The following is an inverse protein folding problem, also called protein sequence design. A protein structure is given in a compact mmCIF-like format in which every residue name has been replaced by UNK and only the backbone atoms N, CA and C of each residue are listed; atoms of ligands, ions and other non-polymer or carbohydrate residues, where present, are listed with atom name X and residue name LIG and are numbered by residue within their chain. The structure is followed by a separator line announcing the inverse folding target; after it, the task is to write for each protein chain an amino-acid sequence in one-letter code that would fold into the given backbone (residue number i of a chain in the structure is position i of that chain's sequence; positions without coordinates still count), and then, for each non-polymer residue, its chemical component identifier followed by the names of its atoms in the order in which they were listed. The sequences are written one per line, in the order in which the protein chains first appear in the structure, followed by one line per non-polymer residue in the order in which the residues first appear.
data_IF_483617227591
#
_entry.id   IF_483617227591
#
_cell.length_a   1.000
_cell.length_b   1.000
_cell.length_c   1.000
_cell.angle_alpha   90.00
_cell.angle_beta   90.00
_cell.angle_gamma   90.00
#
_symmetry.space_group_name_H-M   'P 1'
#
loop_
_entity.id
_entity.type
_entity.pdbx_description
1 polymer ?
2 polymer ?
3 non-polymer ?
4 non-polymer ?
5 water ?
#
# COMPACT_ATOMS: atom_id res chain seq x y z
N UNK A 1 -13.42 22.11 0.23
CA UNK A 1 -12.08 21.84 0.74
C UNK A 1 -11.38 23.13 1.09
N UNK A 2 -10.10 23.04 1.47
CA UNK A 2 -9.36 24.24 1.81
C UNK A 2 -7.88 24.02 1.62
N UNK A 3 -7.50 23.22 0.62
CA UNK A 3 -6.08 23.03 0.33
C UNK A 3 -5.93 22.73 -1.14
N UNK A 4 -5.34 23.67 -1.91
CA UNK A 4 -5.32 23.45 -3.35
C UNK A 4 -4.35 22.36 -3.76
N UNK A 5 -3.35 22.03 -2.93
CA UNK A 5 -2.51 20.90 -3.27
C UNK A 5 -3.30 19.59 -3.19
N UNK A 6 -4.04 19.40 -2.10
CA UNK A 6 -4.87 18.20 -1.98
C UNK A 6 -5.86 18.11 -3.13
N UNK A 7 -6.54 19.22 -3.42
CA UNK A 7 -7.59 19.21 -4.44
C UNK A 7 -7.01 19.02 -5.83
N UNK A 8 -5.99 19.81 -6.18
CA UNK A 8 -5.42 19.67 -7.52
C UNK A 8 -4.78 18.31 -7.70
N UNK A 9 -4.12 17.77 -6.67
CA UNK A 9 -3.46 16.49 -6.85
C UNK A 9 -4.46 15.35 -6.98
N UNK A 10 -5.62 15.45 -6.33
CA UNK A 10 -6.65 14.43 -6.55
C UNK A 10 -7.07 14.40 -8.01
N UNK A 11 -7.17 15.57 -8.65
CA UNK A 11 -7.50 15.62 -10.07
C UNK A 11 -6.34 15.09 -10.92
N UNK A 12 -5.13 15.56 -10.63
CA UNK A 12 -3.96 15.16 -11.39
C UNK A 12 -3.77 13.65 -11.39
N UNK A 13 -4.13 12.99 -10.30
CA UNK A 13 -3.85 11.58 -10.10
C UNK A 13 -5.08 10.69 -10.33
N UNK A 14 -6.18 11.25 -10.83
CA UNK A 14 -7.45 10.53 -10.90
C UNK A 14 -7.45 9.44 -11.95
N UNK A 15 -6.42 9.34 -12.78
CA UNK A 15 -6.34 8.26 -13.76
C UNK A 15 -4.97 7.59 -13.71
N UNK A 16 -4.35 7.59 -12.53
CA UNK A 16 -3.02 7.04 -12.35
C UNK A 16 -3.10 5.55 -12.06
N UNK A 17 -2.14 4.80 -12.63
CA UNK A 17 -2.05 3.39 -12.33
C UNK A 17 -1.61 3.11 -10.92
N UNK A 18 -0.75 3.97 -10.37
CA UNK A 18 -0.32 3.92 -8.97
C UNK A 18 -0.82 5.20 -8.30
N UNK A 19 -2.10 5.16 -7.88
CA UNK A 19 -2.75 6.38 -7.40
C UNK A 19 -2.08 6.93 -6.14
N UNK A 20 -1.80 6.05 -5.17
CA UNK A 20 -1.22 6.53 -3.92
C UNK A 20 0.17 7.11 -4.15
N UNK A 21 0.99 6.49 -4.99
CA UNK A 21 2.29 7.06 -5.28
C UNK A 21 2.16 8.40 -5.99
N UNK A 22 1.22 8.50 -6.93
CA UNK A 22 0.98 9.76 -7.62
C UNK A 22 0.57 10.83 -6.63
N UNK A 23 -0.37 10.50 -5.73
CA UNK A 23 -0.83 11.50 -4.77
C UNK A 23 0.28 11.96 -3.86
N UNK A 24 1.19 11.06 -3.50
CA UNK A 24 2.31 11.39 -2.62
C UNK A 24 3.25 12.36 -3.30
N UNK A 25 3.65 12.03 -4.52
CA UNK A 25 4.64 12.83 -5.21
C UNK A 25 4.06 14.15 -5.72
N UNK A 26 2.82 14.11 -6.19
CA UNK A 26 2.14 15.35 -6.56
C UNK A 26 2.07 16.26 -5.33
N UNK A 27 1.74 15.65 -4.18
CA UNK A 27 1.70 16.42 -2.94
C UNK A 27 3.03 17.06 -2.60
N UNK A 28 4.11 16.28 -2.65
CA UNK A 28 5.44 16.81 -2.37
C UNK A 28 5.78 17.95 -3.32
N UNK A 29 5.54 17.73 -4.62
CA UNK A 29 5.89 18.75 -5.60
C UNK A 29 5.05 20.01 -5.43
N UNK A 30 3.77 19.86 -5.11
CA UNK A 30 2.93 21.03 -4.85
C UNK A 30 3.38 21.76 -3.59
N UNK A 31 3.77 21.02 -2.54
CA UNK A 31 4.33 21.68 -1.37
C UNK A 31 5.54 22.53 -1.72
N UNK A 32 6.38 22.03 -2.64
CA UNK A 32 7.57 22.74 -3.04
C UNK A 32 7.28 23.85 -4.05
N UNK A 33 6.38 23.59 -5.00
CA UNK A 33 6.21 24.45 -6.16
C UNK A 33 4.95 25.29 -6.15
N UNK A 34 3.96 24.93 -5.33
CA UNK A 34 2.70 25.68 -5.21
C UNK A 34 1.98 25.78 -6.56
N UNK A 35 2.00 24.69 -7.32
CA UNK A 35 1.45 24.63 -8.66
C UNK A 35 1.27 23.16 -9.00
N UNK A 36 0.17 22.83 -9.69
CA UNK A 36 -0.03 21.49 -10.23
C UNK A 36 -0.54 21.63 -11.66
N UNK A 37 0.02 20.92 -12.62
CA UNK A 37 -0.47 21.03 -14.01
C UNK A 37 -1.87 20.45 -14.13
N UNK A 38 -2.64 21.02 -15.05
CA UNK A 38 -3.99 20.55 -15.32
C UNK A 38 -3.96 19.19 -16.04
N UNK A 39 -5.13 18.56 -16.12
CA UNK A 39 -5.19 17.26 -16.76
C UNK A 39 -4.57 16.18 -15.88
N UNK A 40 -4.46 14.98 -16.46
CA UNK A 40 -3.92 13.83 -15.74
C UNK A 40 -2.54 13.41 -16.25
N UNK A 41 -2.04 14.06 -17.30
CA UNK A 41 -0.66 13.89 -17.73
C UNK A 41 -0.31 15.09 -18.60
N UNK A 42 1.00 15.30 -18.79
CA UNK A 42 1.41 16.42 -19.61
C UNK A 42 1.06 17.77 -18.98
N UNK A 43 1.03 18.79 -19.85
CA UNK A 43 0.75 20.17 -19.48
C UNK A 43 1.73 20.74 -18.45
N UNK A 44 2.94 20.19 -18.37
CA UNK A 44 3.84 20.63 -17.30
C UNK A 44 4.43 22.01 -17.56
N UNK A 45 4.28 22.56 -18.78
CA UNK A 45 4.69 23.94 -19.00
C UNK A 45 3.85 24.93 -18.20
N UNK A 46 2.70 24.51 -17.64
CA UNK A 46 1.95 25.39 -16.76
C UNK A 46 2.67 25.65 -15.45
N UNK A 47 3.57 24.76 -15.04
CA UNK A 47 4.22 24.81 -13.73
C UNK A 47 5.69 24.49 -13.91
N UNK A 48 6.52 25.48 -14.27
CA UNK A 48 7.94 25.17 -14.51
C UNK A 48 8.65 24.53 -13.34
N UNK A 49 8.35 24.93 -12.10
CA UNK A 49 8.95 24.27 -10.95
C UNK A 49 8.58 22.80 -10.89
N UNK A 50 7.29 22.51 -10.99
CA UNK A 50 6.82 21.13 -11.01
C UNK A 50 7.43 20.34 -12.16
N UNK A 51 7.48 20.96 -13.35
CA UNK A 51 8.04 20.31 -14.53
C UNK A 51 9.49 19.88 -14.34
N UNK A 52 10.29 20.74 -13.69
CA UNK A 52 11.74 20.56 -13.67
C UNK A 52 12.26 19.84 -12.43
N UNK A 53 11.42 19.56 -11.44
CA UNK A 53 11.89 18.96 -10.20
C UNK A 53 12.42 17.56 -10.48
N UNK A 54 13.62 17.26 -9.96
CA UNK A 54 14.28 15.98 -10.14
C UNK A 54 14.46 15.28 -8.80
N UNK A 55 14.58 13.95 -8.85
CA UNK A 55 15.01 13.18 -7.68
C UNK A 55 16.54 13.07 -7.68
N UNK A 56 17.09 12.25 -6.79
CA UNK A 56 18.54 12.26 -6.60
C UNK A 56 19.30 11.59 -7.75
N UNK A 57 18.63 10.82 -8.59
CA UNK A 57 19.25 10.21 -9.76
C UNK A 57 19.03 11.04 -11.01
N UNK A 58 18.53 12.27 -10.85
CA UNK A 58 18.30 13.13 -11.99
C UNK A 58 17.09 12.79 -12.82
N UNK A 59 16.13 12.09 -12.24
CA UNK A 59 14.89 11.71 -12.92
C UNK A 59 13.76 12.65 -12.52
N UNK A 60 12.87 12.93 -13.46
CA UNK A 60 11.68 13.72 -13.15
C UNK A 60 10.93 13.13 -11.97
N UNK A 61 10.55 13.99 -11.02
CA UNK A 61 9.96 13.56 -9.76
C UNK A 61 8.43 13.68 -9.73
N UNK A 62 7.87 14.62 -10.49
CA UNK A 62 6.49 15.07 -10.30
C UNK A 62 5.59 14.50 -11.39
N UNK A 63 4.50 13.81 -11.03
CA UNK A 63 3.66 13.15 -12.05
C UNK A 63 2.85 14.14 -12.88
N UNK B 1 10.57 -2.60 8.57
CA UNK B 1 9.26 -2.35 8.01
C UNK B 1 8.55 -3.65 7.70
N UNK B 2 7.34 -3.55 7.17
CA UNK B 2 6.56 -4.74 6.89
C UNK B 2 5.07 -4.51 7.08
N UNK B 3 4.72 -3.73 8.10
CA UNK B 3 3.32 -3.51 8.40
C UNK B 3 3.14 -3.21 9.89
N UNK B 4 2.53 -4.15 10.62
CA UNK B 4 2.44 -3.96 12.07
C UNK B 4 1.51 -2.82 12.49
N UNK B 5 0.52 -2.49 11.67
CA UNK B 5 -0.34 -1.34 11.99
C UNK B 5 0.46 -0.04 11.92
N UNK B 6 1.25 0.10 10.86
CA UNK B 6 2.02 1.32 10.68
C UNK B 6 3.00 1.47 11.83
N UNK B 7 3.72 0.40 12.13
CA UNK B 7 4.76 0.46 13.15
C UNK B 7 4.19 0.62 14.56
N UNK B 8 3.17 -0.15 14.90
CA UNK B 8 2.63 -0.08 16.26
C UNK B 8 1.93 1.24 16.53
N UNK B 9 1.28 1.78 15.51
CA UNK B 9 0.65 3.09 15.65
C UNK B 9 1.68 4.21 15.81
N UNK B 10 2.85 4.04 15.22
CA UNK B 10 3.93 5.01 15.44
C UNK B 10 4.31 5.10 16.91
N UNK B 11 4.45 3.96 17.58
CA UNK B 11 4.73 3.96 19.01
C UNK B 11 3.54 4.47 19.82
N UNK B 12 2.34 4.01 19.46
CA UNK B 12 1.12 4.39 20.17
C UNK B 12 0.92 5.90 20.18
N UNK B 13 1.32 6.54 19.09
CA UNK B 13 1.03 7.96 18.87
C UNK B 13 2.26 8.84 19.05
N UNK B 14 3.32 8.27 19.61
CA UNK B 14 4.60 8.97 19.72
C UNK B 14 4.54 10.16 20.68
N UNK B 15 3.58 10.17 21.58
CA UNK B 15 3.46 11.27 22.54
C UNK B 15 2.10 11.92 22.45
N UNK B 16 1.51 11.92 21.26
CA UNK B 16 0.18 12.50 21.07
C UNK B 16 0.26 13.99 20.74
N UNK B 17 -0.67 14.76 21.28
CA UNK B 17 -0.73 16.20 21.01
C UNK B 17 -1.14 16.50 19.58
N UNK B 18 -2.06 15.67 19.07
CA UNK B 18 -2.44 15.70 17.66
C UNK B 18 -1.98 14.40 16.99
N UNK B 19 -0.72 14.39 16.55
CA UNK B 19 -0.10 13.16 16.08
C UNK B 19 -0.70 12.64 14.78
N UNK B 20 -1.01 13.53 13.85
CA UNK B 20 -1.62 13.10 12.58
C UNK B 20 -2.97 12.46 12.84
N UNK B 21 -3.77 13.06 13.70
CA UNK B 21 -5.07 12.50 14.03
C UNK B 21 -4.91 11.14 14.70
N UNK B 22 -3.97 11.05 15.63
CA UNK B 22 -3.73 9.81 16.34
C UNK B 22 -3.34 8.71 15.37
N UNK B 23 -2.42 9.00 14.46
CA UNK B 23 -2.00 8.01 13.48
C UNK B 23 -3.18 7.56 12.61
N UNK B 24 -4.02 8.52 12.22
CA UNK B 24 -5.15 8.22 11.34
C UNK B 24 -6.09 7.22 12.00
N UNK B 25 -6.50 7.55 13.21
CA UNK B 25 -7.50 6.72 13.86
C UNK B 25 -6.91 5.43 14.44
N UNK B 26 -5.67 5.48 14.94
CA UNK B 26 -4.99 4.24 15.30
C UNK B 26 -4.93 3.31 14.08
N UNK B 27 -4.66 3.89 12.91
CA UNK B 27 -4.57 3.10 11.69
C UNK B 27 -5.88 2.48 11.25
N UNK B 28 -6.96 3.25 11.34
CA UNK B 28 -8.29 2.77 11.01
C UNK B 28 -8.65 1.64 11.97
N UNK B 29 -8.40 1.88 13.25
CA UNK B 29 -8.67 0.90 14.28
C UNK B 29 -7.84 -0.37 14.12
N UNK B 30 -6.57 -0.24 13.75
CA UNK B 30 -5.72 -1.42 13.57
C UNK B 30 -6.18 -2.23 12.35
N UNK B 31 -6.61 -1.55 11.30
CA UNK B 31 -7.14 -2.23 10.11
C UNK B 31 -8.36 -3.07 10.47
N UNK B 32 -9.19 -2.56 11.38
CA UNK B 32 -10.41 -3.26 11.78
C UNK B 32 -10.14 -4.37 12.80
N UNK B 33 -9.20 -4.13 13.70
CA UNK B 33 -9.02 -4.98 14.87
C UNK B 33 -7.75 -5.83 14.87
N UNK B 34 -6.78 -5.45 14.05
CA UNK B 34 -5.49 -6.16 13.97
C UNK B 34 -4.81 -6.24 15.33
N UNK B 35 -4.85 -5.14 16.09
CA UNK B 35 -4.29 -5.09 17.43
C UNK B 35 -4.10 -3.63 17.77
N UNK B 36 -2.99 -3.28 18.41
CA UNK B 36 -2.76 -1.95 18.95
C UNK B 36 -2.25 -2.16 20.36
N UNK B 37 -2.84 -1.47 21.34
CA UNK B 37 -2.38 -1.64 22.72
C UNK B 37 -0.98 -1.07 22.93
N UNK B 38 -0.26 -1.61 23.91
CA UNK B 38 1.08 -1.13 24.22
C UNK B 38 1.03 0.27 24.82
N UNK B 39 2.21 0.90 24.94
CA UNK B 39 2.29 2.21 25.56
C UNK B 39 1.73 3.33 24.69
N UNK B 40 1.51 4.50 25.30
CA UNK B 40 1.01 5.64 24.54
C UNK B 40 -0.39 6.03 25.00
N UNK B 41 -0.84 5.40 26.08
CA UNK B 41 -2.22 5.55 26.53
C UNK B 41 -2.56 4.37 27.45
N UNK B 42 -3.85 4.17 27.71
CA UNK B 42 -4.28 3.05 28.51
C UNK B 42 -3.98 1.72 27.83
N UNK B 43 -3.87 0.67 28.65
CA UNK B 43 -3.57 -0.69 28.18
C UNK B 43 -4.56 -1.26 27.16
N UNK B 44 -5.74 -0.68 27.07
CA UNK B 44 -6.68 -1.09 26.03
C UNK B 44 -7.27 -2.48 26.27
N UNK B 45 -7.17 -2.97 27.50
CA UNK B 45 -7.57 -4.34 27.80
C UNK B 45 -6.83 -5.35 26.91
N UNK B 46 -5.66 -4.97 26.42
CA UNK B 46 -4.88 -5.85 25.55
C UNK B 46 -5.59 -6.13 24.23
N UNK B 47 -6.45 -5.21 23.83
CA UNK B 47 -7.08 -5.26 22.52
C UNK B 47 -8.56 -4.93 22.63
N UNK B 48 -9.41 -5.90 23.03
CA UNK B 48 -10.84 -5.66 23.23
C UNK B 48 -11.56 -4.95 22.08
N UNK B 49 -11.32 -5.36 20.85
CA UNK B 49 -11.91 -4.70 19.68
C UNK B 49 -11.49 -3.22 19.62
N UNK B 50 -10.19 -2.96 19.75
CA UNK B 50 -9.68 -1.60 19.70
C UNK B 50 -10.27 -0.79 20.86
N UNK B 51 -10.36 -1.43 22.03
CA UNK B 51 -10.90 -0.82 23.24
C UNK B 51 -12.36 -0.40 23.07
N UNK B 52 -13.12 -1.21 22.34
CA UNK B 52 -14.58 -1.06 22.31
C UNK B 52 -15.14 -0.33 21.07
N UNK B 53 -14.31 -0.03 20.08
CA UNK B 53 -14.83 0.66 18.89
C UNK B 53 -15.41 2.02 19.23
N UNK B 54 -16.57 2.31 18.65
CA UNK B 54 -17.22 3.61 18.84
C UNK B 54 -17.41 4.31 17.50
N UNK B 55 -17.34 5.62 17.51
CA UNK B 55 -17.70 6.39 16.32
C UNK B 55 -19.22 6.45 16.22
N UNK B 56 -19.73 7.16 15.23
CA UNK B 56 -21.17 7.18 14.99
C UNK B 56 -21.94 7.89 16.10
N UNK B 57 -21.20 8.64 16.92
CA UNK B 57 -21.80 9.36 18.05
C UNK B 57 -21.78 8.50 19.31
N UNK B 58 -21.20 7.31 19.21
CA UNK B 58 -21.14 6.41 20.35
C UNK B 58 -20.00 6.71 21.30
N UNK B 59 -19.05 7.52 20.85
CA UNK B 59 -17.87 7.83 21.66
C UNK B 59 -16.69 6.97 21.25
N UNK B 60 -15.79 6.68 22.19
CA UNK B 60 -14.61 5.87 21.89
C UNK B 60 -13.81 6.46 20.72
N UNK B 61 -13.43 5.59 19.79
CA UNK B 61 -12.82 5.97 18.52
C UNK B 61 -11.30 5.82 18.50
N UNK B 62 -10.79 4.82 19.20
CA UNK B 62 -9.40 4.39 19.03
C UNK B 62 -8.48 4.91 20.11
N UNK B 63 -7.39 5.57 19.70
CA UNK B 63 -6.53 6.26 20.67
C UNK B 63 -5.63 5.33 21.47
N UNK C 2 9.57 -7.38 -30.53
CA UNK C 2 8.98 -8.71 -30.46
C UNK C 2 8.70 -9.11 -29.02
N UNK C 3 9.46 -8.52 -28.10
CA UNK C 3 9.21 -8.68 -26.69
C UNK C 3 7.77 -8.27 -26.36
N UNK C 4 6.98 -9.19 -25.83
CA UNK C 4 5.57 -8.91 -25.58
C UNK C 4 5.40 -7.79 -24.56
N UNK C 5 6.32 -7.69 -23.59
CA UNK C 5 6.19 -6.67 -22.56
C UNK C 5 6.44 -5.28 -23.10
N UNK C 6 7.40 -5.15 -24.03
CA UNK C 6 7.65 -3.84 -24.64
C UNK C 6 6.39 -3.32 -25.31
N UNK C 7 5.67 -4.19 -26.02
CA UNK C 7 4.48 -3.76 -26.73
C UNK C 7 3.34 -3.42 -25.78
N UNK C 8 3.03 -4.32 -24.85
CA UNK C 8 1.87 -4.10 -23.98
C UNK C 8 2.08 -2.92 -23.03
N UNK C 9 3.31 -2.67 -22.60
CA UNK C 9 3.57 -1.56 -21.71
C UNK C 9 3.44 -0.21 -22.41
N UNK C 10 3.55 -0.19 -23.74
CA UNK C 10 3.39 1.07 -24.46
C UNK C 10 1.99 1.66 -24.25
N UNK C 11 0.95 0.84 -24.43
CA UNK C 11 -0.41 1.33 -24.18
C UNK C 11 -0.59 1.65 -22.70
N UNK C 12 -0.13 0.77 -21.81
CA UNK C 12 -0.37 0.94 -20.38
C UNK C 12 0.14 2.29 -19.88
N UNK C 13 1.24 2.77 -20.47
CA UNK C 13 1.92 3.97 -20.02
C UNK C 13 1.69 5.17 -20.93
N UNK C 14 0.80 5.05 -21.91
CA UNK C 14 0.63 6.07 -22.94
C UNK C 14 -0.02 7.35 -22.42
N UNK C 15 -0.55 7.37 -21.21
CA UNK C 15 -1.12 8.58 -20.63
C UNK C 15 -0.54 8.85 -19.24
N UNK C 16 0.68 8.39 -19.03
CA UNK C 16 1.32 8.47 -17.73
C UNK C 16 1.99 9.82 -17.56
N UNK C 17 1.83 10.41 -16.37
CA UNK C 17 2.52 11.64 -16.05
C UNK C 17 4.03 11.48 -16.03
N UNK C 18 4.50 10.31 -15.61
CA UNK C 18 5.92 9.97 -15.59
C UNK C 18 6.11 8.77 -16.50
N UNK C 19 6.19 9.03 -17.80
CA UNK C 19 6.08 7.96 -18.79
C UNK C 19 7.28 7.02 -18.73
N UNK C 20 8.49 7.57 -18.64
CA UNK C 20 9.68 6.71 -18.60
C UNK C 20 9.68 5.84 -17.35
N UNK C 21 9.26 6.40 -16.21
CA UNK C 21 9.15 5.58 -15.00
C UNK C 21 8.09 4.49 -15.19
N UNK C 22 6.94 4.85 -15.73
CA UNK C 22 5.90 3.86 -15.99
C UNK C 22 6.41 2.74 -16.88
N UNK C 23 7.09 3.09 -17.98
CA UNK C 23 7.55 2.06 -18.89
C UNK C 23 8.55 1.13 -18.21
N UNK C 24 9.43 1.69 -17.38
CA UNK C 24 10.41 0.87 -16.67
C UNK C 24 9.72 -0.12 -15.74
N UNK C 25 8.78 0.38 -14.95
CA UNK C 25 8.17 -0.45 -13.93
C UNK C 25 7.17 -1.44 -14.53
N UNK C 26 6.45 -0.99 -15.54
CA UNK C 26 5.61 -1.91 -16.30
C UNK C 26 6.48 -3.03 -16.91
N UNK C 27 7.65 -2.66 -17.45
CA UNK C 27 8.51 -3.67 -18.04
C UNK C 27 9.03 -4.66 -17.00
N UNK C 28 9.43 -4.15 -15.84
CA UNK C 28 9.90 -5.03 -14.76
C UNK C 28 8.78 -5.96 -14.31
N UNK C 29 7.58 -5.42 -14.14
CA UNK C 29 6.47 -6.24 -13.64
C UNK C 29 6.01 -7.24 -14.68
N UNK C 30 5.94 -6.83 -15.94
CA UNK C 30 5.54 -7.77 -16.99
C UNK C 30 6.58 -8.86 -17.20
N UNK C 31 7.87 -8.52 -17.09
CA UNK C 31 8.90 -9.53 -17.20
C UNK C 31 8.72 -10.62 -16.13
N UNK C 32 8.31 -10.24 -14.92
CA UNK C 32 8.09 -11.24 -13.87
C UNK C 32 6.73 -11.94 -14.04
N UNK C 33 5.68 -11.16 -14.28
CA UNK C 33 4.31 -11.65 -14.15
C UNK C 33 3.71 -12.13 -15.47
N UNK C 34 4.29 -11.75 -16.61
CA UNK C 34 3.82 -12.17 -17.94
C UNK C 34 2.36 -11.77 -18.16
N UNK C 35 2.05 -10.52 -17.83
CA UNK C 35 0.69 -9.99 -17.90
C UNK C 35 0.78 -8.48 -17.72
N UNK C 36 0.00 -7.75 -18.51
CA UNK C 36 -0.18 -6.31 -18.30
C UNK C 36 -1.68 -6.02 -18.28
N UNK C 37 -2.19 -5.36 -17.24
CA UNK C 37 -3.62 -5.00 -17.24
C UNK C 37 -3.98 -4.11 -18.42
N UNK C 38 -5.22 -4.23 -18.88
CA UNK C 38 -5.71 -3.45 -20.01
C UNK C 38 -5.84 -1.98 -19.65
N UNK C 39 -6.02 -1.15 -20.68
CA UNK C 39 -6.23 0.27 -20.46
C UNK C 39 -4.97 1.00 -20.03
N UNK C 40 -5.16 2.21 -19.51
CA UNK C 40 -4.04 3.03 -19.05
C UNK C 40 -4.01 3.17 -17.54
N UNK C 41 -5.02 2.65 -16.84
CA UNK C 41 -5.02 2.57 -15.38
C UNK C 41 -6.10 1.58 -14.99
N UNK C 42 -6.09 1.18 -13.72
CA UNK C 42 -7.06 0.21 -13.24
C UNK C 42 -6.91 -1.16 -13.90
N UNK C 43 -7.97 -1.96 -13.78
CA UNK C 43 -8.08 -3.29 -14.39
C UNK C 43 -7.03 -4.28 -13.89
N UNK C 44 -6.46 -4.05 -12.70
CA UNK C 44 -5.41 -4.95 -12.24
C UNK C 44 -5.93 -6.32 -11.83
N UNK C 45 -7.25 -6.49 -11.65
CA UNK C 45 -7.78 -7.84 -11.44
C UNK C 45 -7.46 -8.77 -12.61
N UNK C 46 -7.19 -8.23 -13.80
CA UNK C 46 -6.81 -9.08 -14.93
C UNK C 46 -5.50 -9.81 -14.67
N UNK C 47 -4.64 -9.25 -13.84
CA UNK C 47 -3.26 -9.74 -13.68
C UNK C 47 -2.92 -9.77 -12.20
N UNK C 48 -3.33 -10.83 -11.49
CA UNK C 48 -3.12 -10.84 -10.03
C UNK C 48 -1.67 -10.66 -9.60
N UNK C 49 -0.72 -11.27 -10.32
CA UNK C 49 0.69 -11.06 -9.99
C UNK C 49 1.06 -9.58 -10.11
N UNK C 50 0.74 -8.96 -11.25
CA UNK C 50 1.02 -7.55 -11.49
C UNK C 50 0.33 -6.69 -10.43
N UNK C 51 -0.92 -7.02 -10.12
CA UNK C 51 -1.67 -6.30 -9.11
C UNK C 51 -0.96 -6.33 -7.76
N UNK C 52 -0.45 -7.48 -7.35
CA UNK C 52 -0.03 -7.71 -5.98
C UNK C 52 1.46 -7.48 -5.75
N UNK C 53 2.24 -7.20 -6.80
CA UNK C 53 3.68 -7.04 -6.62
C UNK C 53 3.99 -5.83 -5.76
N UNK C 54 4.92 -6.00 -4.81
CA UNK C 54 5.37 -4.95 -3.92
C UNK C 54 6.86 -4.71 -4.09
N UNK C 55 7.30 -3.49 -3.78
CA UNK C 55 8.72 -3.23 -3.65
C UNK C 55 9.18 -3.54 -2.22
N UNK C 56 10.46 -3.32 -1.94
CA UNK C 56 11.01 -3.71 -0.65
C UNK C 56 10.46 -2.87 0.50
N UNK C 57 9.94 -1.67 0.20
CA UNK C 57 9.28 -0.86 1.22
C UNK C 57 7.81 -1.22 1.37
N UNK C 58 7.34 -2.27 0.69
CA UNK C 58 5.96 -2.69 0.81
C UNK C 58 4.97 -1.94 -0.04
N UNK C 59 5.43 -1.08 -0.93
CA UNK C 59 4.55 -0.28 -1.76
C UNK C 59 4.22 -1.02 -3.06
N UNK C 60 3.03 -0.75 -3.60
CA UNK C 60 2.67 -1.33 -4.88
C UNK C 60 3.68 -0.89 -5.94
N UNK C 61 4.15 -1.86 -6.72
CA UNK C 61 5.25 -1.68 -7.64
C UNK C 61 4.81 -1.37 -9.07
N UNK C 62 3.67 -1.93 -9.50
CA UNK C 62 3.39 -2.05 -10.92
C UNK C 62 2.32 -1.07 -11.35
N UNK C 63 2.56 -0.26 -12.38
CA UNK C 63 1.63 0.80 -12.78
C UNK C 63 0.39 0.29 -13.50
N UNK D 1 -7.12 -15.64 19.31
CA UNK D 1 -7.82 -14.41 19.60
C UNK D 1 -6.90 -13.27 19.99
N UNK D 2 -7.49 -12.08 20.12
CA UNK D 2 -6.73 -10.87 20.42
C UNK D 2 -6.07 -10.32 19.17
N UNK D 3 -6.42 -10.91 18.04
CA UNK D 3 -5.92 -10.50 16.73
C UNK D 3 -4.44 -10.91 16.62
N UNK D 4 -3.57 -9.97 16.27
CA UNK D 4 -2.13 -10.27 16.12
C UNK D 4 -1.87 -11.38 15.08
N UNK D 5 -2.69 -11.42 14.04
CA UNK D 5 -2.53 -12.44 13.01
C UNK D 5 -2.81 -13.83 13.54
N UNK D 6 -3.79 -13.94 14.44
CA UNK D 6 -4.13 -15.24 15.02
C UNK D 6 -2.87 -15.81 15.66
N UNK D 7 -2.22 -15.01 16.49
CA UNK D 7 -1.03 -15.46 17.19
C UNK D 7 0.13 -15.72 16.22
N UNK D 8 0.36 -14.79 15.30
CA UNK D 8 1.45 -14.93 14.34
C UNK D 8 1.31 -16.18 13.47
N UNK D 9 0.09 -16.49 13.05
CA UNK D 9 -0.12 -17.60 12.15
C UNK D 9 0.02 -18.97 12.81
N UNK D 10 -0.17 -19.03 14.13
CA UNK D 10 0.04 -20.29 14.84
C UNK D 10 1.47 -20.80 14.67
N UNK D 11 2.46 -19.92 14.85
CA UNK D 11 3.85 -20.29 14.64
C UNK D 11 4.05 -20.70 13.19
N UNK D 12 3.62 -19.83 12.29
CA UNK D 12 3.83 -20.00 10.85
C UNK D 12 3.33 -21.34 10.36
N UNK D 13 2.26 -21.83 10.97
CA UNK D 13 1.57 -23.03 10.51
C UNK D 13 1.81 -24.24 11.41
N UNK D 14 2.74 -24.10 12.35
CA UNK D 14 2.96 -25.13 13.37
C UNK D 14 3.57 -26.43 12.85
N UNK D 15 4.13 -26.40 11.65
CA UNK D 15 4.72 -27.61 11.08
C UNK D 15 4.22 -27.84 9.66
N UNK D 16 2.97 -27.45 9.44
CA UNK D 16 2.34 -27.60 8.13
C UNK D 16 1.65 -28.95 8.00
N UNK D 17 1.69 -29.51 6.80
CA UNK D 17 1.03 -30.78 6.52
C UNK D 17 -0.47 -30.65 6.56
N UNK D 18 -0.97 -29.52 6.07
CA UNK D 18 -2.38 -29.19 6.10
C UNK D 18 -2.53 -27.97 6.98
N UNK D 19 -2.60 -28.19 8.30
CA UNK D 19 -2.58 -27.10 9.27
C UNK D 19 -3.78 -26.17 9.16
N UNK D 20 -4.98 -26.74 9.02
CA UNK D 20 -6.18 -25.91 8.97
C UNK D 20 -6.12 -24.96 7.78
N UNK D 21 -5.71 -25.49 6.62
CA UNK D 21 -5.62 -24.66 5.43
C UNK D 21 -4.56 -23.57 5.60
N UNK D 22 -3.45 -23.94 6.22
CA UNK D 22 -2.38 -22.97 6.47
C UNK D 22 -2.89 -21.83 7.35
N UNK D 23 -3.53 -22.19 8.46
CA UNK D 23 -4.05 -21.20 9.39
C UNK D 23 -5.04 -20.26 8.69
N UNK D 24 -5.90 -20.84 7.86
CA UNK D 24 -6.90 -20.05 7.14
C UNK D 24 -6.26 -18.98 6.25
N UNK D 25 -5.35 -19.40 5.40
CA UNK D 25 -4.77 -18.49 4.41
C UNK D 25 -3.67 -17.59 4.99
N UNK D 26 -2.90 -18.09 5.96
CA UNK D 26 -2.00 -17.18 6.69
C UNK D 26 -2.87 -16.07 7.29
N UNK D 27 -4.01 -16.45 7.85
CA UNK D 27 -4.90 -15.47 8.45
C UNK D 27 -5.37 -14.42 7.46
N UNK D 28 -5.90 -14.87 6.33
CA UNK D 28 -6.43 -13.96 5.32
C UNK D 28 -5.33 -13.03 4.81
N UNK D 29 -4.15 -13.61 4.57
CA UNK D 29 -3.00 -12.86 4.10
C UNK D 29 -2.54 -11.85 5.12
N UNK D 30 -2.44 -12.28 6.38
CA UNK D 30 -2.02 -11.37 7.44
C UNK D 30 -3.02 -10.23 7.62
N UNK D 31 -4.30 -10.50 7.47
CA UNK D 31 -5.28 -9.42 7.61
C UNK D 31 -5.10 -8.35 6.54
N UNK D 32 -4.73 -8.77 5.34
CA UNK D 32 -4.44 -7.82 4.26
C UNK D 32 -3.09 -7.11 4.47
N UNK D 33 -2.06 -7.90 4.76
CA UNK D 33 -0.67 -7.41 4.69
C UNK D 33 -0.08 -6.91 6.01
N UNK D 34 -0.72 -7.28 7.12
CA UNK D 34 -0.26 -6.93 8.47
C UNK D 34 1.19 -7.36 8.70
N UNK D 35 1.50 -8.60 8.31
CA UNK D 35 2.85 -9.11 8.38
C UNK D 35 2.74 -10.62 8.22
N UNK D 36 3.57 -11.36 8.97
CA UNK D 36 3.77 -12.79 8.74
C UNK D 36 5.25 -13.07 8.77
N UNK D 37 5.79 -13.75 7.75
CA UNK D 37 7.22 -14.10 7.76
C UNK D 37 7.57 -15.03 8.91
N UNK D 38 8.77 -14.87 9.46
CA UNK D 38 9.23 -15.69 10.58
C UNK D 38 9.41 -17.14 10.18
N UNK D 39 9.56 -18.02 11.16
CA UNK D 39 9.75 -19.44 10.90
C UNK D 39 8.51 -20.16 10.42
N UNK D 40 8.69 -21.38 9.93
CA UNK D 40 7.55 -22.18 9.46
C UNK D 40 7.49 -22.29 7.94
N UNK D 41 8.53 -21.81 7.28
CA UNK D 41 8.52 -21.66 5.82
C UNK D 41 9.58 -20.63 5.44
N UNK D 42 9.56 -20.19 4.19
CA UNK D 42 10.53 -19.22 3.71
C UNK D 42 10.43 -17.88 4.41
N UNK D 43 11.51 -17.11 4.35
CA UNK D 43 11.61 -15.79 4.99
C UNK D 43 10.64 -14.76 4.44
N UNK D 44 10.07 -15.03 3.27
CA UNK D 44 9.05 -14.15 2.71
C UNK D 44 9.54 -12.76 2.31
N UNK D 45 10.84 -12.59 2.11
CA UNK D 45 11.40 -11.27 1.86
C UNK D 45 11.10 -10.29 3.02
N UNK D 46 10.80 -10.84 4.20
CA UNK D 46 10.46 -10.00 5.36
C UNK D 46 9.12 -9.29 5.16
N UNK D 47 8.24 -9.89 4.37
CA UNK D 47 6.89 -9.39 4.19
C UNK D 47 6.51 -9.35 2.71
N UNK D 48 6.87 -8.26 2.00
CA UNK D 48 6.64 -8.17 0.56
C UNK D 48 5.19 -8.40 0.10
N UNK D 49 4.23 -7.80 0.79
CA UNK D 49 2.81 -8.01 0.47
C UNK D 49 2.45 -9.49 0.58
N UNK D 50 2.88 -10.12 1.66
CA UNK D 50 2.56 -11.52 1.94
C UNK D 50 3.23 -12.41 0.89
N UNK D 51 4.48 -12.09 0.56
CA UNK D 51 5.27 -12.82 -0.43
C UNK D 51 4.63 -12.82 -1.82
N UNK D 52 4.10 -11.67 -2.20
CA UNK D 52 3.68 -11.43 -3.58
C UNK D 52 2.19 -11.67 -3.84
N UNK D 53 1.41 -11.89 -2.77
CA UNK D 53 -0.03 -12.01 -2.96
C UNK D 53 -0.39 -13.23 -3.81
N UNK D 54 -1.28 -13.03 -4.79
CA UNK D 54 -1.74 -14.11 -5.65
C UNK D 54 -3.24 -14.30 -5.45
N UNK D 55 -3.72 -15.50 -5.71
CA UNK D 55 -5.16 -15.73 -5.82
C UNK D 55 -5.63 -15.46 -7.24
N UNK D 56 -6.91 -15.72 -7.53
CA UNK D 56 -7.48 -15.37 -8.82
C UNK D 56 -6.91 -16.19 -9.96
N UNK D 57 -6.33 -17.35 -9.63
CA UNK D 57 -5.73 -18.17 -10.66
C UNK D 57 -4.25 -17.83 -10.86
N UNK D 58 -3.75 -16.84 -10.12
CA UNK D 58 -2.37 -16.40 -10.28
C UNK D 58 -1.35 -17.20 -9.48
N UNK D 59 -1.83 -18.03 -8.57
CA UNK D 59 -0.96 -18.83 -7.70
C UNK D 59 -0.63 -18.04 -6.45
N UNK D 60 0.61 -18.20 -5.96
CA UNK D 60 0.98 -17.66 -4.65
C UNK D 60 -0.04 -18.16 -3.61
N UNK D 61 -0.50 -17.25 -2.77
CA UNK D 61 -1.65 -17.50 -1.91
C UNK D 61 -1.28 -17.76 -0.44
N UNK D 62 -0.14 -17.21 -0.01
CA UNK D 62 0.17 -17.09 1.42
C UNK D 62 1.29 -18.04 1.86
N UNK D 63 1.01 -18.90 2.87
CA UNK D 63 1.97 -19.94 3.22
C UNK D 63 3.20 -19.44 3.97
X LIG E 1 2.31 7.24 -9.89
X LIG E 1 1.36 7.66 -10.88
X LIG E 1 3.50 8.17 -9.95
X LIG E 1 4.68 7.39 -9.75
X LIG F 1 1.39 5.44 -14.21
X LIG F 1 0.04 5.34 -14.65
X LIG F 1 1.44 5.15 -12.71
X LIG F 1 0.50 6.00 -12.04
X LIG G 1 -8.45 -6.65 19.41
X LIG G 1 -8.33 -5.41 19.42
X LIG G 1 -9.28 -7.27 20.08
X LIG H 1 -5.54 10.41 21.68
X LIG H 1 -5.86 11.18 22.84
X LIG H 1 -4.05 10.52 21.33
X LIG H 1 -3.27 9.89 22.35
X LIG I 1 -0.52 -11.92 -13.63
X LIG I 1 -0.95 -12.65 -12.74
X LIG I 1 -0.09 -10.79 -13.45
X LIG J 1 -10.01 -1.26 -11.16
X LIG J 1 -9.26 -0.47 -10.57
X LIG J 1 -10.23 -1.23 -12.37
X LIG K 1 3.43 -0.95 4.31
X LIG K 1 4.51 -1.90 4.27
X LIG K 1 3.40 -0.13 3.02
X LIG K 1 4.64 0.53 2.80
X LIG L 1 4.04 -7.24 4.13
X LIG L 1 4.39 -6.40 3.29
X LIG L 1 3.60 -8.37 3.87
X LIG M 1 5.95 -18.62 18.94
X LIG M 1 5.12 -17.85 19.39
X LIG M 1 5.76 -19.83 18.76
X LIG N 1 10.03 -17.35 14.19
X LIG N 1 11.13 -17.67 13.73
X LIG N 1 9.52 -16.25 14.07
X LIG O 1 -1.38 -23.71 2.96
X LIG O 1 -1.86 -24.57 1.91
X LIG O 1 -0.37 -24.49 3.79
X LIG O 1 -0.99 -25.69 4.27
#
# INVERSE_FOLDING_TARGET
GSNFCDSKCKLRCSKAGLADRCLKFCGICCEECKCVPSGTYGNKHECPCYRDKKNSKGKSKCP
GSNFCDSKCKLRCSKAGLADRCLKYCGICCEECKCVPSGTYGNKHECPCYRDKKNSKGKSKCP
GSNFCDSKCKLRCSKAGLADRCLKFCGICCEECKCVPSGTYGNKHECPCYRDKKNSKGKSKCP
GSNFCDSKCKLRCSKAGLADRCLKYCGICCEECKCVPSGTYGNKHECPCYRDKKNSKGKSKCP
EDO C1 O1 C2 O2
EDO C1 O1 C2 O2
FMT C O1 O2
EDO C1 O1 C2 O2
FMT C O1 O2
FMT C O1 O2
EDO C1 O1 C2 O2
FMT C O1 O2
FMT C O1 O2
FMT C O1 O2
EDO C1 O1 C2 O2
#
